data_IF_834860843508
#
_entry.id   IF_834860843508
#
_cell.length_a   1.000
_cell.length_b   1.000
_cell.length_c   1.000
_cell.angle_alpha   90.00
_cell.angle_beta   90.00
_cell.angle_gamma   90.00
#
_symmetry.space_group_name_H-M   'P 1'
#
loop_
_entity.id
_entity.type
_entity.pdbx_description
1 polymer ?
#
# COMPACT_ATOMS: atom_id res chain seq x y z
N UNK A 1 -26.32 -11.70 -11.31
CA UNK A 1 -26.00 -10.58 -10.01
C UNK A 1 -24.86 -10.87 -8.14
N UNK A 2 -23.99 -11.14 -8.19
CA UNK A 2 -23.27 -11.45 -7.14
C UNK A 2 -23.43 -10.41 -6.04
N UNK A 3 -24.09 -10.44 -4.88
CA UNK A 3 -24.33 -9.67 -3.66
C UNK A 3 -22.63 -8.77 -3.34
N UNK A 4 -22.53 -7.49 -3.46
CA UNK A 4 -20.67 -7.21 -3.10
C UNK A 4 -21.01 -7.73 -1.67
N UNK A 5 -21.62 -8.00 -0.61
CA UNK A 5 -21.31 -8.44 0.39
C UNK A 5 -20.23 -9.82 0.38
N UNK A 6 -20.14 -10.78 -0.66
CA UNK A 6 -19.23 -12.03 -0.89
C UNK A 6 -18.25 -11.21 -1.35
N UNK A 7 -17.70 -10.51 -1.95
CA UNK A 7 -15.99 -9.86 -1.91
C UNK A 7 -15.36 -9.55 -1.08
N UNK A 8 -15.96 -9.38 0.93
CA UNK A 8 -15.42 -9.47 1.94
C UNK A 8 -14.40 -10.67 2.46
N UNK A 9 -14.84 -11.76 2.19
CA UNK A 9 -15.09 -12.96 2.53
C UNK A 9 -13.49 -13.73 2.06
N UNK A 10 -12.86 -12.74 1.13
CA UNK A 10 -11.34 -13.33 0.57
C UNK A 10 -10.32 -12.41 1.06
N UNK A 11 -10.57 -12.22 2.71
CA UNK A 11 -9.17 -11.65 3.42
C UNK A 11 -8.03 -12.87 3.14
N UNK A 12 -7.42 -12.95 2.31
CA UNK A 12 -6.33 -14.11 2.31
C UNK A 12 -5.89 -13.45 3.46
N UNK A 13 -5.72 -14.51 4.74
CA UNK A 13 -4.80 -13.66 6.29
C UNK A 13 -2.95 -13.61 5.41
N UNK A 14 -2.81 -12.70 5.05
CA UNK A 14 -1.62 -12.26 4.87
C UNK A 14 -1.13 -11.86 5.65
N UNK A 15 0.02 -12.66 6.35
CA UNK A 15 0.95 -12.81 7.49
C UNK A 15 1.71 -11.10 7.95
N UNK A 16 1.94 -10.77 8.57
CA UNK A 16 3.12 -9.45 8.52
C UNK A 16 4.03 -8.97 7.53
N UNK A 17 4.44 -10.31 7.43
CA UNK A 17 6.03 -10.91 6.42
C UNK A 17 5.65 -10.85 5.10
N UNK A 18 4.31 -10.95 4.66
CA UNK A 18 3.95 -10.94 3.32
C UNK A 18 3.71 -10.03 2.58
N UNK A 19 3.53 -8.74 3.33
CA UNK A 19 2.93 -7.30 3.18
C UNK A 19 4.02 -6.93 2.60
N UNK A 20 5.42 -7.24 2.47
CA UNK A 20 7.33 -6.59 2.56
C UNK A 20 8.14 -7.55 0.91
N UNK A 21 6.97 -8.17 1.14
CA UNK A 21 7.81 -9.16 -0.36
C UNK A 21 6.86 -8.55 -1.80
N UNK A 22 7.63 -8.13 -2.95
CA UNK A 22 7.62 -8.19 -4.14
C UNK A 22 7.30 -9.77 -4.65
N UNK A 23 6.03 -9.55 -5.57
CA UNK A 23 5.54 -10.91 -6.40
C UNK A 23 6.70 -11.81 -6.93
N UNK A 24 7.17 -12.62 -6.67
CA UNK A 24 8.17 -13.48 -6.29
C UNK A 24 7.32 -14.27 -8.30
N UNK A 25 8.38 -14.48 -8.82
CA UNK A 25 7.75 -14.70 -10.15
C UNK A 25 6.93 -16.03 -10.28
N UNK A 26 6.92 -16.66 -9.32
CA UNK A 26 6.14 -18.19 -9.56
C UNK A 26 4.92 -18.19 -7.98
N UNK A 27 5.00 -16.75 -7.78
CA UNK A 27 3.59 -16.51 -6.35
C UNK A 27 2.82 -15.39 -7.27
N UNK A 28 1.28 -15.62 -7.51
CA UNK A 28 0.57 -14.94 -8.03
C UNK A 28 0.92 -13.55 -7.29
N UNK A 29 0.33 -12.53 -8.07
CA UNK A 29 1.07 -11.18 -7.52
C UNK A 29 -0.36 -10.82 -6.20
N UNK A 30 -1.25 -12.00 -6.02
CA UNK A 30 -2.78 -11.78 -5.45
C UNK A 30 -2.62 -11.50 -3.73
N UNK A 31 -1.00 -11.62 -3.51
CA UNK A 31 -0.94 -11.35 -1.77
C UNK A 31 -0.11 -10.40 -1.63
N UNK A 32 -0.03 -9.26 -2.54
CA UNK A 32 0.26 -7.84 -1.87
C UNK A 32 -1.03 -7.24 -1.32
N UNK A 33 -1.10 -7.09 -0.09
CA UNK A 33 -1.86 -6.82 0.59
C UNK A 33 -1.25 -5.01 0.88
N UNK A 34 -1.76 -4.43 0.30
CA UNK A 34 -1.12 -2.81 -0.05
C UNK A 34 -2.02 -1.99 1.26
N UNK A 35 -2.71 -2.44 2.22
CA UNK A 35 -3.75 -1.67 3.11
C UNK A 35 -2.27 -2.19 3.95
N UNK A 36 -2.04 -3.50 4.37
CA UNK A 36 -1.16 -3.65 5.54
C UNK A 36 0.18 -3.15 5.29
N UNK A 37 0.46 -3.00 3.86
CA UNK A 37 1.63 -2.64 3.83
C UNK A 37 1.92 -0.86 3.94
N UNK A 38 0.58 -0.17 3.58
CA UNK A 38 0.76 1.11 4.02
C UNK A 38 0.42 1.49 5.39
N UNK A 39 -0.11 0.31 5.89
CA UNK A 39 -0.01 0.42 7.74
C UNK A 39 1.35 0.69 8.50
N UNK A 40 2.16 -0.62 7.78
CA UNK A 40 3.53 -0.89 7.99
C UNK A 40 4.22 0.42 7.79
N UNK A 41 4.05 1.09 6.67
CA UNK A 41 5.07 1.89 6.03
C UNK A 41 4.92 3.46 7.02
N UNK A 42 3.39 3.90 6.85
CA UNK A 42 2.51 5.08 7.17
C UNK A 42 2.73 5.40 8.88
N UNK A 43 3.65 5.58 9.68
CA UNK A 43 3.23 5.71 10.89
C UNK A 43 2.44 6.79 11.39
N UNK A 44 2.27 7.82 10.24
CA UNK A 44 1.66 9.51 10.37
C UNK A 44 0.52 8.69 10.29
N UNK A 45 -0.82 9.07 11.03
CA UNK A 45 -2.11 8.38 10.82
C UNK A 45 -2.90 9.70 10.20
N UNK A 46 -2.49 10.74 9.94
CA UNK A 46 -2.81 11.78 9.56
C UNK A 46 -2.87 11.56 7.59
N UNK A 47 -1.31 11.17 7.22
CA UNK A 47 -0.76 10.99 5.92
C UNK A 47 -1.75 9.70 5.84
N UNK A 48 -1.97 8.38 6.55
CA UNK A 48 -2.83 7.55 6.05
C UNK A 48 -4.11 7.29 6.01
N UNK A 49 -4.80 8.01 6.68
CA UNK A 49 -5.93 8.74 6.54
C UNK A 49 -6.37 9.90 5.27
N UNK A 50 -5.33 10.52 5.32
CA UNK A 50 -5.13 11.33 3.74
C UNK A 50 -5.17 10.68 2.62
N UNK A 51 -4.67 9.45 2.39
CA UNK A 51 -4.38 8.60 1.44
C UNK A 51 -5.65 7.61 1.03
N UNK A 52 -6.01 7.12 2.39
CA UNK A 52 -7.75 6.05 2.12
C UNK A 52 -8.61 6.37 1.83
N UNK A 53 -8.44 8.18 2.50
CA UNK A 53 -9.48 8.74 2.13
C UNK A 53 -9.53 9.32 0.54
N UNK A 54 -8.57 9.66 0.10
CA UNK A 54 -8.54 10.10 -1.24
C UNK A 54 -8.67 8.37 -2.49
N UNK A 55 -8.20 7.36 -1.84
CA UNK A 55 -8.24 6.09 -2.45
C UNK A 55 -9.97 5.86 -2.61
N UNK A 56 -10.62 5.77 -1.66
CA UNK A 56 -12.25 5.51 -1.57
C UNK A 56 -12.88 6.49 -2.48
N UNK A 57 -12.20 8.01 -2.52
CA UNK A 57 -12.96 8.42 -3.14
C UNK A 57 -13.00 8.64 -4.65
N UNK A 58 -11.51 8.24 -4.90
CA UNK A 58 -11.29 7.83 -6.59
C UNK A 58 -11.93 6.13 -6.79
N UNK A 59 -12.04 5.49 -6.17
CA UNK A 59 -12.82 4.10 -6.08
C UNK A 59 -14.05 4.55 -6.48
N UNK A 60 -14.72 5.43 -5.96
CA UNK A 60 -16.23 5.60 -5.93
C UNK A 60 -16.63 6.27 -7.26
N UNK A 61 -15.59 6.80 -8.51
CA UNK A 61 -15.85 7.22 -9.67
C UNK A 61 -16.56 8.68 -9.36
N UNK A 62 -15.75 9.24 -8.17
CA UNK A 62 -16.66 10.83 -7.87
C UNK A 62 -18.15 10.75 -7.10
N UNK A 63 -18.84 9.20 -6.66
CA UNK A 63 -19.69 9.11 -6.31
C UNK A 63 -20.03 8.52 -4.48
N UNK A 64 -18.64 9.02 -4.55
CA UNK A 64 -18.20 9.17 -2.75
C UNK A 64 -19.25 9.64 -1.74
N UNK A 65 -19.61 9.34 -1.07
CA UNK A 65 -20.83 10.15 -0.26
C UNK A 65 -20.02 11.69 0.43
N UNK A 66 -18.59 11.78 0.01
CA UNK A 66 -18.47 13.46 0.10
C UNK A 66 -17.23 13.05 -0.63
N UNK A 67 -17.00 15.31 -1.43
CA UNK A 67 -15.81 15.60 -1.92
C UNK A 67 -14.83 15.89 -1.09
N UNK A 68 -13.36 15.43 -1.32
CA UNK A 68 -12.55 15.99 -0.74
C UNK A 68 -12.49 17.28 0.16
N UNK A 69 -12.89 18.13 -0.69
CA UNK A 69 -13.75 19.69 0.32
C UNK A 69 -14.67 19.24 1.14
N UNK A 70 -15.93 18.71 1.68
CA UNK A 70 -16.70 18.06 2.44
C UNK A 70 -15.46 17.37 3.44
N UNK A 71 -15.13 16.41 3.25
CA UNK A 71 -14.35 15.90 4.38
C UNK A 71 -13.08 16.76 4.65
N UNK A 72 -12.87 17.78 4.00
CA UNK A 72 -11.80 18.40 4.60
C UNK A 72 -12.30 19.63 5.73
N UNK A 73 -13.66 19.95 5.66
CA UNK A 73 -13.86 21.04 6.28
C UNK A 73 -14.68 19.85 7.49
N UNK A 74 -15.72 18.94 7.53
CA UNK A 74 -15.39 17.78 8.84
C UNK A 74 -14.30 17.73 9.12
N UNK A 75 -12.99 17.17 9.02
CA UNK A 75 -12.06 17.01 10.00
C UNK A 75 -11.44 18.81 10.33
N UNK A 76 -11.53 19.37 10.05
CA UNK A 76 -11.13 20.98 10.05
C UNK A 76 -10.03 21.08 9.11
N UNK A 77 -9.64 20.64 8.34
CA UNK A 77 -8.67 20.67 7.25
C UNK A 77 -8.05 21.45 6.60
N UNK A 78 -7.30 21.87 6.17
CA UNK A 78 -7.69 23.09 4.79
C UNK A 78 -6.92 21.56 3.48
N UNK A 79 -7.35 21.84 2.24
CA UNK A 79 -7.40 20.75 1.04
C UNK A 79 -5.75 20.78 0.76
N UNK A 80 -5.04 22.09 0.98
CA UNK A 80 -3.85 21.81 0.56
C UNK A 80 -2.95 20.76 1.69
N UNK A 81 -3.49 21.13 3.02
CA UNK A 81 -2.81 20.14 3.52
C UNK A 81 -2.91 18.41 3.32
N UNK A 82 -4.30 18.31 3.26
CA UNK A 82 -4.48 17.17 2.88
C UNK A 82 -3.95 16.44 1.91
N UNK A 83 -3.62 16.95 0.27
CA UNK A 83 -3.24 16.98 -1.12
C UNK A 83 -1.74 16.69 -0.72
N UNK A 84 -0.79 17.63 0.54
CA UNK A 84 0.44 17.79 0.57
C UNK A 84 0.60 16.29 1.50
N UNK A 85 -0.64 15.95 2.38
CA UNK A 85 -0.24 14.50 3.51
C UNK A 85 -0.36 13.28 2.46
N UNK A 86 -1.46 13.96 1.43
CA UNK A 86 -1.24 12.52 0.16
C UNK A 86 -0.50 12.36 -0.36
N UNK A 87 0.23 13.29 -0.80
CA UNK A 87 1.65 13.23 -1.58
C UNK A 87 2.46 12.66 -1.04
N UNK A 88 3.23 12.91 0.35
CA UNK A 88 3.85 12.26 0.92
C UNK A 88 3.66 10.99 1.56
N UNK A 89 2.41 10.36 1.71
CA UNK A 89 2.41 9.07 2.08
C UNK A 89 2.60 8.10 0.91
N UNK A 90 1.99 8.75 -0.64
CA UNK A 90 2.73 8.26 -1.68
C UNK A 90 4.00 7.61 -2.39
N UNK A 91 4.71 9.43 -1.79
CA UNK A 91 6.30 8.75 -2.25
C UNK A 91 7.04 8.37 -1.00
N UNK A 92 6.55 8.09 0.44
CA UNK A 92 7.18 7.69 1.20
C UNK A 92 6.91 5.46 1.38
N UNK A 93 5.90 5.24 0.65
CA UNK A 93 5.28 4.22 0.15
C UNK A 93 5.80 3.76 -1.52
N UNK A 94 5.78 4.44 -2.33
CA UNK A 94 6.79 4.02 -3.27
C UNK A 94 8.36 4.20 -2.88
N UNK A 95 9.19 4.67 -2.19
CA UNK A 95 10.17 4.64 -1.24
C UNK A 95 10.42 3.49 -1.07
N UNK A 96 9.73 2.78 -0.14
CA UNK A 96 9.55 1.35 0.90
C UNK A 96 9.47 0.64 -0.51
N UNK A 97 8.62 0.52 -0.87
CA UNK A 97 8.56 -1.00 -2.10
C UNK A 97 9.82 -0.87 -3.09
N UNK A 98 10.16 0.19 -3.57
CA UNK A 98 11.72 0.51 -4.28
C UNK A 98 12.74 -0.12 -3.90
N UNK A 99 12.90 -0.15 -2.27
CA UNK A 99 14.11 -0.56 -0.98
C UNK A 99 13.87 -1.78 -0.99
N UNK A 100 12.66 -2.20 -0.65
CA UNK A 100 12.30 -3.76 -0.82
C UNK A 100 12.97 -4.42 -2.25
N UNK A 101 12.15 -3.87 -2.97
CA UNK A 101 12.66 -4.53 -4.39
C UNK A 101 14.59 -4.83 -5.01
N UNK A 102 14.81 -3.43 -4.03
CA UNK A 102 16.19 -3.43 -4.30
C UNK A 102 16.92 -4.86 -3.71
N UNK A 103 16.56 -4.99 -2.19
CA UNK A 103 17.57 -5.73 -0.94
C UNK A 103 16.80 -7.10 -1.78
N UNK A 104 15.74 -7.42 -2.29
CA UNK A 104 15.08 -9.18 -2.36
C UNK A 104 16.18 -9.41 -4.41
N UNK A 105 16.60 -8.12 -5.10
CA UNK A 105 17.86 -8.41 -6.23
C UNK A 105 19.20 -8.87 -5.59
N UNK A 106 19.37 -7.96 -4.48
CA UNK A 106 20.92 -8.09 -3.83
C UNK A 106 21.48 -9.51 -3.31
N UNK A 107 19.75 -10.39 -2.29
CA UNK A 107 19.66 -11.26 -2.07
C UNK A 107 19.91 -12.56 -2.81
N UNK A 108 18.92 -12.23 -4.26
CA UNK A 108 18.90 -13.19 -5.50
C UNK A 108 20.36 -12.88 -6.09
N UNK A 109 20.97 -12.17 -6.41
CA UNK A 109 22.29 -12.16 -6.70
C UNK A 109 23.74 -12.94 -5.74
N UNK A 110 23.40 -13.09 -4.68
CA UNK A 110 24.37 -13.58 -3.42
C UNK A 110 24.35 -14.86 -3.31
N UNK A 111 23.74 -15.49 -3.88
CA UNK A 111 23.68 -17.33 -3.91
C UNK A 111 24.32 -17.72 -5.06
N UNK A 112 25.44 -16.78 -5.87
CA UNK A 112 26.63 -17.65 -6.88
C UNK A 112 27.76 -17.71 -6.65
N UNK A 113 28.05 -17.90 -5.12
CA UNK A 113 29.61 -17.94 -4.91
C UNK A 113 29.70 -19.26 -4.28
N UNK A 114 30.25 -20.29 -4.93
CA UNK A 114 30.03 -21.89 -4.58
C UNK A 114 31.81 -21.77 -4.34
N UNK A 115 32.47 -21.88 -2.88
CA UNK A 115 33.56 -22.25 -3.07
C UNK A 115 34.21 -23.28 -3.63
N UNK A 116 35.13 -23.29 -4.80
CA UNK A 116 36.08 -24.16 -5.43
C UNK A 116 36.51 -25.01 -3.75
N UNK A 117 35.81 -26.59 -3.75
CA UNK A 117 37.10 -27.60 -3.52
C UNK A 117 37.88 -27.94 -3.56
N UNK A 118 38.99 -27.29 -3.15
CA UNK A 118 40.58 -28.23 -3.47
C UNK A 118 40.61 -29.25 -2.54
#
# INVERSE_FOLDING_TARGET
MIPTRLLRETSIVTGLGDALLSAAPDRPSASFDILAFAHTVLTDKDEFLALTTYARIRAAGGDAEASIAEWCREKGWQERTFHRRRVRACERLAAAKNAASLAEGENRSGFGTRPARR
#
